data_IF_619609465797
#
_entry.id   IF_619609465797
#
_cell.length_a   1.000
_cell.length_b   1.000
_cell.length_c   1.000
_cell.angle_alpha   90.00
_cell.angle_beta   90.00
_cell.angle_gamma   90.00
#
_symmetry.space_group_name_H-M   'P 1'
#
loop_
_entity.id
_entity.type
_entity.pdbx_description
1 polymer ?
#
# COMPACT_ATOMS: atom_id res chain seq x y z
N UNK A 1 3.88 -25.11 59.99
CA UNK A 1 5.35 -25.68 60.34
C UNK A 1 5.85 -24.84 59.66
N UNK A 2 6.87 -24.04 60.15
CA UNK A 2 8.39 -23.65 60.95
C UNK A 2 9.49 -23.74 59.72
N UNK A 3 9.79 -22.45 59.53
CA UNK A 3 10.97 -21.58 60.07
C UNK A 3 11.35 -20.52 59.74
N UNK A 4 11.47 -19.88 60.35
CA UNK A 4 11.68 -17.75 60.75
C UNK A 4 13.57 -17.86 60.09
N UNK A 5 13.89 -16.45 59.86
CA UNK A 5 15.24 -16.07 60.02
C UNK A 5 15.34 -14.79 59.26
N UNK A 6 14.45 -13.83 59.84
CA UNK A 6 15.36 -12.33 60.47
C UNK A 6 16.90 -12.22 60.19
N UNK A 7 17.30 -11.27 59.75
CA UNK A 7 18.15 -10.12 59.98
C UNK A 7 17.89 -8.78 59.50
N UNK A 8 17.09 -8.04 59.57
CA UNK A 8 17.67 -6.61 60.38
C UNK A 8 18.94 -5.80 60.02
N UNK A 9 18.85 -4.97 59.11
CA UNK A 9 19.69 -3.53 59.47
C UNK A 9 19.16 -2.58 58.95
N UNK A 10 19.25 -1.65 59.92
CA UNK A 10 18.72 -0.55 60.09
C UNK A 10 20.05 1.05 59.65
N UNK A 11 19.95 1.16 58.37
CA UNK A 11 21.09 2.64 58.60
C UNK A 11 20.18 3.60 57.73
N UNK A 12 19.60 4.61 58.33
CA UNK A 12 20.40 5.59 58.70
C UNK A 12 20.31 6.65 56.90
N UNK A 13 19.15 7.47 57.40
CA UNK A 13 19.22 8.99 56.81
C UNK A 13 20.30 9.69 56.38
N UNK A 14 20.73 10.11 55.15
CA UNK A 14 21.50 10.78 54.95
C UNK A 14 20.98 11.78 53.65
N UNK A 15 20.79 12.92 53.54
CA UNK A 15 20.15 14.05 52.44
C UNK A 15 21.45 14.68 51.61
N UNK A 16 21.47 14.75 50.10
CA UNK A 16 22.03 15.38 49.34
C UNK A 16 20.79 15.85 48.20
N UNK A 17 21.02 17.10 48.35
CA UNK A 17 19.77 17.65 47.31
C UNK A 17 20.79 17.57 46.11
N UNK A 18 20.24 17.53 44.94
CA UNK A 18 20.73 18.04 43.81
C UNK A 18 19.27 18.88 43.21
N UNK A 19 19.89 19.87 42.56
CA UNK A 19 19.22 21.08 41.96
C UNK A 19 18.99 20.51 40.51
N UNK A 20 17.67 21.01 40.67
CA UNK A 20 17.26 21.71 39.11
C UNK A 20 17.88 21.36 37.69
N UNK A 21 17.18 20.78 36.69
CA UNK A 21 16.86 21.03 35.34
C UNK A 21 16.18 21.47 34.75
N UNK A 22 15.71 22.27 33.92
CA UNK A 22 14.74 23.04 33.75
C UNK A 22 13.95 22.42 32.75
N UNK A 23 12.46 23.02 33.39
CA UNK A 23 11.25 22.87 32.31
C UNK A 23 11.16 24.18 31.21
N UNK A 24 11.76 24.22 30.26
CA UNK A 24 11.55 24.53 29.20
C UNK A 24 10.32 24.94 28.58
N UNK A 25 9.35 24.09 29.07
CA UNK A 25 8.11 23.84 27.82
C UNK A 25 7.39 24.83 26.96
N UNK A 26 7.85 25.51 26.54
CA UNK A 26 7.40 27.05 25.74
C UNK A 26 6.85 26.49 24.66
N UNK A 27 5.37 26.53 24.17
CA UNK A 27 4.63 26.78 22.96
C UNK A 27 5.19 26.58 21.63
N UNK A 28 4.61 25.39 21.30
CA UNK A 28 3.89 25.03 20.04
C UNK A 28 2.86 24.98 19.82
N UNK A 29 1.93 26.17 20.60
CA UNK A 29 0.25 26.59 20.57
C UNK A 29 0.40 27.47 19.52
N UNK A 30 -0.01 26.80 18.07
CA UNK A 30 -0.53 27.19 16.72
C UNK A 30 -0.07 26.64 15.19
N UNK A 31 -0.04 25.74 15.55
CA UNK A 31 0.07 25.17 13.76
C UNK A 31 -1.38 24.57 13.72
N UNK A 32 -2.11 24.87 13.05
CA UNK A 32 -3.77 24.38 12.59
C UNK A 32 -3.50 22.85 12.54
N UNK A 33 -3.84 21.86 13.11
CA UNK A 33 -3.92 20.28 12.89
C UNK A 33 -3.86 20.33 11.32
N UNK A 34 -3.21 19.77 10.34
CA UNK A 34 -3.83 19.69 8.91
C UNK A 34 -5.01 18.17 9.00
N UNK A 35 -5.78 18.92 8.32
CA UNK A 35 -6.96 18.18 8.48
C UNK A 35 -6.33 16.72 8.03
N UNK A 36 -7.18 15.52 7.81
CA UNK A 36 -6.11 14.25 7.85
C UNK A 36 -6.70 14.14 6.64
N UNK A 37 -6.06 14.31 4.88
CA UNK A 37 -5.88 13.77 4.01
C UNK A 37 -7.16 13.18 3.52
N UNK A 38 -8.75 13.25 3.41
CA UNK A 38 -9.57 12.51 2.77
C UNK A 38 -8.89 11.31 1.83
N UNK A 39 -9.63 10.45 2.51
CA UNK A 39 -9.14 9.12 1.54
C UNK A 39 -9.39 9.47 0.39
N UNK A 40 -8.12 9.95 -0.52
CA UNK A 40 -8.52 9.92 -1.68
C UNK A 40 -9.11 8.07 -2.48
N UNK A 41 -10.15 7.73 -2.79
CA UNK A 41 -10.47 7.25 -4.10
C UNK A 41 -9.60 7.13 -5.12
N UNK A 42 -8.19 7.01 -4.80
CA UNK A 42 -7.37 7.26 -5.99
C UNK A 42 -7.17 5.67 -6.82
N UNK A 43 -7.95 6.18 -7.90
CA UNK A 43 -8.62 5.09 -9.04
C UNK A 43 -6.82 5.16 -9.62
N UNK A 44 -6.12 3.61 -9.16
CA UNK A 44 -4.93 3.14 -9.72
C UNK A 44 -5.13 2.53 -11.37
N UNK A 45 -4.53 2.95 -12.40
CA UNK A 45 -4.06 2.37 -13.24
C UNK A 45 -3.00 1.09 -13.37
N UNK A 46 -3.14 0.09 -13.56
CA UNK A 46 -2.47 -1.30 -14.30
C UNK A 46 -2.53 -1.60 -15.61
N UNK A 47 -1.29 -1.53 -15.95
CA UNK A 47 -1.06 -1.47 -17.62
C UNK A 47 0.00 -2.47 -17.68
N UNK A 48 -0.64 -3.66 -18.56
CA UNK A 48 0.12 -4.61 -19.26
C UNK A 48 0.11 -4.61 -20.50
N UNK A 49 1.74 -5.16 -20.92
CA UNK A 49 2.18 -4.76 -22.48
C UNK A 49 2.51 -6.36 -22.96
N UNK A 50 2.09 -6.96 -24.05
CA UNK A 50 2.22 -8.08 -24.45
C UNK A 50 3.01 -8.01 -25.47
N UNK A 51 3.50 -8.72 -26.31
CA UNK A 51 3.96 -9.13 -27.80
C UNK A 51 3.62 -10.26 -28.22
N UNK A 52 3.01 -10.35 -29.02
CA UNK A 52 2.59 -11.81 -29.77
C UNK A 52 3.63 -12.28 -30.61
N UNK A 53 3.90 -13.56 -30.94
CA UNK A 53 4.85 -13.95 -32.00
C UNK A 53 4.71 -13.70 -33.02
N UNK A 54 5.46 -13.24 -34.08
CA UNK A 54 5.59 -13.29 -35.50
C UNK A 54 4.59 -13.91 -36.31
N UNK A 55 3.89 -13.48 -37.10
CA UNK A 55 2.52 -14.12 -37.96
C UNK A 55 1.49 -14.72 -36.88
N UNK A 56 1.51 -14.50 -35.44
CA UNK A 56 0.15 -14.78 -34.61
C UNK A 56 -0.53 -13.95 -34.09
N UNK A 57 -0.72 -12.69 -34.29
CA UNK A 57 -1.76 -11.65 -34.08
C UNK A 57 -2.89 -12.36 -33.81
N UNK A 58 -3.57 -12.76 -35.11
CA UNK A 58 -4.71 -12.98 -35.73
C UNK A 58 -5.34 -14.40 -34.18
N UNK A 59 -4.10 -14.89 -33.84
CA UNK A 59 -4.06 -15.78 -32.99
C UNK A 59 -4.88 -15.14 -31.39
N UNK A 60 -3.47 -14.62 -31.77
CA UNK A 60 -3.70 -13.99 -30.22
C UNK A 60 -5.05 -12.91 -29.58
N UNK A 61 -5.43 -11.92 -30.87
CA UNK A 61 -6.34 -11.49 -30.65
C UNK A 61 -8.02 -12.23 -30.48
N UNK A 62 -7.70 -13.28 -31.06
CA UNK A 62 -8.67 -14.66 -31.06
C UNK A 62 -8.65 -14.86 -29.37
N UNK A 63 -7.65 -15.22 -28.66
CA UNK A 63 -7.23 -15.81 -27.82
C UNK A 63 -8.20 -14.73 -26.68
N UNK A 64 -8.03 -13.49 -26.70
CA UNK A 64 -7.94 -12.42 -25.82
C UNK A 64 -9.59 -12.47 -25.85
N UNK A 65 -10.20 -12.32 -27.19
CA UNK A 65 -11.91 -12.38 -27.17
C UNK A 65 -12.65 -13.70 -26.85
N UNK A 66 -11.70 -14.81 -26.76
CA UNK A 66 -12.65 -15.65 -27.09
C UNK A 66 -12.26 -16.23 -25.19
N UNK A 67 -11.55 -15.76 -24.95
CA UNK A 67 -10.71 -16.79 -23.26
C UNK A 67 -10.37 -15.80 -22.66
N UNK A 68 -9.74 -14.74 -22.80
CA UNK A 68 -9.12 -14.09 -21.62
C UNK A 68 -10.35 -12.81 -21.50
N UNK A 69 -11.17 -12.40 -22.33
CA UNK A 69 -12.65 -11.25 -21.82
C UNK A 69 -13.42 -12.03 -20.84
N UNK A 70 -13.76 -13.54 -21.05
CA UNK A 70 -14.87 -13.63 -20.42
C UNK A 70 -14.15 -14.29 -18.87
N UNK A 71 -13.17 -14.26 -18.74
CA UNK A 71 -12.56 -14.31 -17.41
C UNK A 71 -12.36 -12.53 -16.62
N UNK A 72 -11.64 -12.14 -17.47
CA UNK A 72 -12.16 -10.60 -16.76
C UNK A 72 -13.42 -10.32 -17.12
N UNK A 73 -14.34 -10.67 -17.51
CA UNK A 73 -15.78 -10.13 -17.18
C UNK A 73 -16.32 -10.68 -15.78
N UNK A 74 -15.85 -12.09 -15.46
CA UNK A 74 -16.22 -12.71 -14.09
C UNK A 74 -15.50 -12.14 -12.67
N UNK A 75 -13.71 -11.71 -13.39
CA UNK A 75 -13.39 -10.73 -12.26
C UNK A 75 -13.82 -9.47 -11.77
N UNK A 76 -14.29 -8.54 -12.73
CA UNK A 76 -14.79 -7.10 -12.69
C UNK A 76 -16.30 -7.76 -11.87
N UNK A 77 -17.17 -8.27 -12.32
CA UNK A 77 -18.44 -9.28 -11.07
C UNK A 77 -17.98 -9.42 -9.92
N UNK A 78 -17.11 -9.61 -9.56
CA UNK A 78 -16.32 -9.91 -8.09
C UNK A 78 -15.53 -8.83 -7.22
N UNK A 79 -15.65 -7.25 -8.66
CA UNK A 79 -15.15 -6.17 -8.28
C UNK A 79 -13.45 -6.79 -7.88
N UNK A 80 -12.86 -7.08 -8.55
CA UNK A 80 -11.11 -7.37 -8.77
C UNK A 80 -10.88 -5.65 -9.07
N UNK A 81 -11.37 -5.17 -10.41
CA UNK A 81 -11.20 -4.37 -10.73
C UNK A 81 -12.58 -3.46 -11.31
N UNK A 82 -12.51 -2.42 -11.85
CA UNK A 82 -13.67 -1.34 -11.96
C UNK A 82 -13.82 -1.56 -13.89
N UNK A 83 -12.64 -1.76 -14.49
CA UNK A 83 -12.92 -1.74 -16.08
C UNK A 83 -11.38 -2.22 -16.86
N UNK A 84 -11.70 -3.48 -17.43
CA UNK A 84 -10.71 -2.93 -18.69
C UNK A 84 -10.94 -2.71 -19.82
N UNK A 85 -9.47 -2.17 -20.51
CA UNK A 85 -9.69 -1.67 -22.08
C UNK A 85 -8.34 -2.34 -22.87
N UNK A 86 -9.12 -3.09 -23.70
CA UNK A 86 -7.38 -3.82 -24.53
C UNK A 86 -7.24 -3.14 -25.74
N UNK A 87 -6.23 -2.41 -26.25
CA UNK A 87 -5.62 -1.47 -27.12
C UNK A 87 -4.83 -2.46 -28.18
N UNK A 88 -4.65 -2.43 -29.73
CA UNK A 88 -3.83 -3.07 -30.33
C UNK A 88 -2.59 -1.73 -30.76
N UNK A 89 -1.46 -2.37 -31.11
CA UNK A 89 -0.78 -1.49 -32.04
C UNK A 89 -0.60 -1.38 -32.93
N UNK A 90 -1.03 -0.48 -33.74
CA UNK A 90 -1.35 0.20 -35.36
C UNK A 90 0.20 0.32 -35.40
N UNK A 91 1.10 0.53 -35.05
CA UNK A 91 2.65 0.59 -35.00
C UNK A 91 3.63 0.01 -34.99
N UNK A 92 4.13 -1.01 -36.04
CA UNK A 92 5.13 -1.92 -35.70
C UNK A 92 6.77 -1.72 -34.76
N UNK A 93 6.63 -0.40 -34.69
CA UNK A 93 8.18 0.43 -34.27
C UNK A 93 8.10 0.13 -32.75
N UNK A 94 6.70 -0.41 -32.23
CA UNK A 94 6.47 0.10 -30.46
C UNK A 94 6.69 -1.75 -30.16
N UNK A 95 7.40 -1.86 -29.02
CA UNK A 95 7.99 -3.31 -28.83
C UNK A 95 6.23 -4.11 -28.31
N UNK A 96 5.39 -3.67 -28.17
CA UNK A 96 4.34 -4.48 -27.89
C UNK A 96 3.23 -4.83 -28.98
N UNK A 97 1.89 -5.69 -28.92
CA UNK A 97 0.83 -5.78 -29.79
C UNK A 97 0.15 -5.37 -29.44
N UNK A 98 -0.47 -5.98 -27.88
CA UNK A 98 -1.47 -5.81 -26.80
C UNK A 98 -1.16 -5.39 -25.65
N UNK A 99 -2.28 -3.92 -25.34
CA UNK A 99 -1.37 -3.29 -24.44
C UNK A 99 -3.54 -3.58 -23.71
N UNK A 100 -3.55 -3.94 -22.05
CA UNK A 100 -4.61 -4.05 -21.47
C UNK A 100 -4.66 -2.91 -20.39
N UNK A 101 -5.85 -2.33 -19.88
CA UNK A 101 -5.19 -1.20 -18.97
C UNK A 101 -6.24 -1.56 -18.09
N UNK A 102 -5.79 -1.61 -16.49
CA UNK A 102 -7.03 -2.04 -16.00
C UNK A 102 -6.95 -0.85 -14.65
N UNK A 103 -8.39 -0.45 -14.79
CA UNK A 103 -8.57 0.77 -13.59
C UNK A 103 -9.18 -0.12 -12.42
N UNK A 104 -8.33 0.10 -11.58
CA UNK A 104 -8.53 -0.35 -9.85
C UNK A 104 -9.55 0.39 -8.86
N UNK A 105 -9.65 0.31 -7.94
CA UNK A 105 -10.00 1.15 -6.65
C UNK A 105 -9.31 0.98 -5.56
#
# INVERSE_FOLDING_TARGET
MKTKLQLMTLHAVTTVAFAAVAVTAVACAGTPAASPPSPSTATLAQVYFWRARPAKIEEYTRYIRDVAEPIDHAAQRTGAFQSVTTYMASDSTVPWTHMRVFLLR
#
